data_IF_292351703271
#
_entry.id   IF_292351703271
#
_cell.length_a   1.000
_cell.length_b   1.000
_cell.length_c   1.000
_cell.angle_alpha   90.00
_cell.angle_beta   90.00
_cell.angle_gamma   90.00
#
_symmetry.space_group_name_H-M   'P 1'
#
loop_
_entity.id
_entity.type
_entity.pdbx_description
1 polymer ?
#
# COMPACT_ATOMS: atom_id res chain seq x y z
N UNK A 1 -14.66 10.66 15.59
CA UNK A 1 -13.64 10.49 14.56
C UNK A 1 -13.45 10.04 13.12
N UNK A 2 -13.23 9.88 11.64
CA UNK A 2 -13.59 9.70 10.78
C UNK A 2 -12.42 10.00 10.15
N UNK A 3 -11.70 8.59 9.65
CA UNK A 3 -11.00 8.00 8.38
C UNK A 3 -11.66 7.81 7.18
N UNK A 4 -10.86 8.88 6.26
CA UNK A 4 -11.48 9.21 4.80
C UNK A 4 -10.46 8.22 4.30
N UNK A 5 -10.92 7.91 2.79
CA UNK A 5 -10.27 7.30 1.75
C UNK A 5 -10.27 8.16 0.46
N UNK A 6 -9.25 8.26 -0.63
CA UNK A 6 -9.77 8.85 -1.54
C UNK A 6 -8.39 8.21 -2.63
N UNK A 7 -8.71 7.98 -3.86
CA UNK A 7 -8.03 7.81 -4.84
C UNK A 7 -6.20 8.88 -4.85
N UNK A 8 -5.26 8.36 -4.51
CA UNK A 8 -4.02 8.69 -4.93
C UNK A 8 -4.14 9.64 -6.36
N UNK A 9 -3.68 10.97 -6.37
CA UNK A 9 -3.81 12.13 -7.61
C UNK A 9 -2.16 12.29 -7.75
N UNK A 10 -2.42 13.19 -9.54
CA UNK A 10 -0.71 13.20 -9.76
C UNK A 10 0.21 13.63 -9.21
N UNK A 11 -0.12 14.39 -7.78
CA UNK A 11 0.83 15.23 -7.51
C UNK A 11 1.36 14.75 -6.06
N UNK A 12 0.43 13.48 -5.30
CA UNK A 12 0.41 12.67 -4.45
C UNK A 12 1.87 12.18 -4.06
N UNK A 13 2.67 11.42 -5.15
CA UNK A 13 4.02 11.06 -5.19
C UNK A 13 4.47 11.97 -4.62
N UNK A 14 5.05 12.90 -5.38
CA UNK A 14 5.87 14.15 -5.05
C UNK A 14 5.74 14.92 -3.63
N UNK A 15 4.49 15.01 -3.60
CA UNK A 15 4.07 16.08 -2.58
C UNK A 15 4.06 15.10 -1.15
N UNK A 16 3.50 14.37 -1.23
CA UNK A 16 3.58 13.44 -0.04
C UNK A 16 4.07 11.73 0.21
N UNK A 17 3.80 10.92 -1.11
CA UNK A 17 4.85 10.19 -0.65
C UNK A 17 6.64 9.49 -0.74
N UNK A 18 6.90 10.48 -1.12
CA UNK A 18 9.00 10.61 -1.63
C UNK A 18 8.75 10.79 0.17
N UNK A 19 8.64 11.86 0.55
CA UNK A 19 8.66 12.61 1.92
C UNK A 19 8.46 11.24 2.80
N UNK A 20 7.24 10.62 2.97
CA UNK A 20 7.04 9.13 3.85
C UNK A 20 7.99 8.11 3.39
N UNK A 21 9.09 8.14 2.38
CA UNK A 21 9.55 6.61 2.28
C UNK A 21 11.43 7.38 3.06
N UNK A 22 11.41 8.73 2.52
CA UNK A 22 12.60 9.42 2.99
C UNK A 22 12.37 9.65 4.33
N UNK A 23 11.65 9.61 5.25
CA UNK A 23 10.98 9.39 7.06
C UNK A 23 11.44 8.29 7.50
N UNK A 24 11.31 6.65 6.75
CA UNK A 24 11.67 5.60 7.35
C UNK A 24 13.15 5.42 7.13
N UNK A 25 13.78 6.12 5.97
CA UNK A 25 15.23 6.20 5.79
C UNK A 25 15.23 4.85 4.36
N UNK A 26 14.01 5.33 3.34
CA UNK A 26 14.28 4.33 2.18
C UNK A 26 14.05 5.21 1.06
N UNK A 27 14.93 4.55 0.07
CA UNK A 27 14.82 4.63 -1.34
C UNK A 27 13.31 5.00 -1.92
N UNK A 28 12.28 6.22 -2.11
CA UNK A 28 11.32 5.69 -2.96
C UNK A 28 11.27 5.27 -4.36
N UNK A 29 10.09 4.27 -5.15
CA UNK A 29 10.53 3.40 -6.08
C UNK A 29 10.15 4.42 -7.21
N UNK A 30 10.75 4.79 -8.14
CA UNK A 30 10.52 5.26 -9.83
C UNK A 30 8.88 6.04 -9.89
N UNK A 31 8.30 6.62 -9.97
CA UNK A 31 7.06 6.53 -10.19
C UNK A 31 6.60 5.66 -11.17
N UNK A 32 7.05 5.51 -12.21
CA UNK A 32 6.72 4.94 -13.47
C UNK A 32 6.37 3.14 -12.79
N UNK A 33 7.41 2.77 -11.90
CA UNK A 33 7.37 1.78 -11.25
C UNK A 33 6.14 1.63 -10.68
N UNK A 34 5.24 2.66 -10.36
CA UNK A 34 4.39 2.38 -9.01
C UNK A 34 3.14 2.44 -10.58
N UNK A 35 1.59 1.40 -10.29
CA UNK A 35 0.56 1.63 -10.99
C UNK A 35 0.08 2.63 -11.39
N UNK A 36 -0.29 2.81 -12.80
CA UNK A 36 -0.62 4.27 -13.05
C UNK A 36 0.18 5.42 -12.92
N UNK A 37 1.55 4.89 -12.99
CA UNK A 37 2.97 6.64 -12.81
C UNK A 37 2.01 7.26 -11.24
N UNK A 38 2.03 6.50 -10.73
CA UNK A 38 2.03 6.37 -9.00
C UNK A 38 0.61 6.72 -8.58
N UNK A 39 -0.80 6.70 -9.45
CA UNK A 39 -2.17 7.09 -9.24
C UNK A 39 -2.59 6.00 -8.94
N UNK A 40 -2.42 4.88 -9.06
CA UNK A 40 -2.78 3.31 -8.77
C UNK A 40 -3.55 2.54 -7.88
N UNK A 41 -3.84 4.09 -6.48
CA UNK A 41 -3.61 3.44 -5.42
C UNK A 41 -4.55 4.59 -4.64
N UNK A 42 -4.58 4.58 -3.47
CA UNK A 42 -5.12 5.31 -2.23
C UNK A 42 -4.61 5.36 -1.34
N UNK A 43 -5.07 6.88 -0.79
CA UNK A 43 -4.70 7.16 0.64
C UNK A 43 -5.54 7.44 1.69
N UNK A 44 -5.26 7.29 3.09
CA UNK A 44 -6.31 7.33 4.21
C UNK A 44 -6.00 8.39 5.02
N UNK A 45 -6.85 9.60 5.67
CA UNK A 45 -6.47 10.73 6.24
C UNK A 45 -7.04 10.58 7.01
N UNK A 46 -6.89 11.12 8.03
CA UNK A 46 -7.36 11.50 9.47
C UNK A 46 -7.89 13.03 9.90
N UNK A 47 -8.73 13.29 9.45
CA UNK A 47 -9.47 15.14 8.85
C UNK A 47 -8.04 15.37 7.89
N UNK A 48 -7.18 16.15 7.66
CA UNK A 48 -6.87 16.70 6.74
C UNK A 48 -5.41 16.16 6.97
N UNK A 49 -4.82 15.01 8.17
CA UNK A 49 -3.84 14.45 8.11
C UNK A 49 -3.39 13.29 7.25
N UNK A 50 -2.48 12.82 6.06
CA UNK A 50 -2.35 11.44 5.79
C UNK A 50 -1.96 10.64 6.64
N UNK A 51 -2.32 9.48 6.89
CA UNK A 51 -1.50 8.36 7.34
C UNK A 51 -1.06 7.35 6.45
N UNK A 52 -1.54 6.95 5.90
CA UNK A 52 -0.75 6.03 5.09
C UNK A 52 -1.68 5.72 3.49
N UNK A 53 -0.74 5.18 2.62
CA UNK A 53 -1.31 4.91 1.32
C UNK A 53 -0.70 3.30 0.69
N UNK A 54 -1.28 3.12 -0.06
CA UNK A 54 -0.67 1.79 -0.81
C UNK A 54 -1.26 1.47 -2.38
N UNK A 55 -0.83 0.60 -2.53
CA UNK A 55 -0.75 0.47 -3.98
C UNK A 55 -1.84 -0.90 -4.61
N UNK A 56 -2.43 -1.11 -5.52
CA UNK A 56 -2.73 -2.53 -6.43
C UNK A 56 -2.64 -2.40 -7.60
N UNK A 57 -1.69 -3.45 -7.79
CA UNK A 57 -1.74 -4.48 -9.65
C UNK A 57 -2.47 -5.10 -10.05
N UNK A 58 -3.29 -4.32 -11.51
CA UNK A 58 -3.17 -5.91 -12.04
C UNK A 58 -2.54 -6.56 -12.95
N UNK A 59 -2.80 -7.44 -13.11
CA UNK A 59 -2.38 -8.32 -13.67
C UNK A 59 -3.06 -8.76 -15.08
N UNK A 60 -2.23 -9.62 -15.67
CA UNK A 60 -3.01 -10.51 -16.97
C UNK A 60 -3.90 -11.59 -16.98
N UNK A 61 -3.99 -11.89 -15.03
CA UNK A 61 -4.35 -13.58 -14.84
C UNK A 61 -5.74 -12.75 -13.86
N UNK A 62 -6.19 -13.63 -13.25
CA UNK A 62 -7.15 -13.69 -12.30
C UNK A 62 -6.47 -12.70 -11.16
N UNK A 63 -4.89 -12.39 -11.00
CA UNK A 63 -4.06 -12.06 -9.57
C UNK A 63 -4.44 -10.65 -9.64
N UNK A 64 -5.08 -9.80 -8.02
CA UNK A 64 -4.24 -8.40 -8.47
C UNK A 64 -3.38 -8.59 -7.34
N UNK A 65 -2.42 -7.82 -6.86
CA UNK A 65 -1.48 -7.20 -6.63
C UNK A 65 -1.73 -5.96 -5.43
N UNK A 66 -1.40 -6.14 -4.08
CA UNK A 66 -1.97 -5.09 -3.21
C UNK A 66 -0.21 -5.26 -2.42
N UNK A 67 0.39 -4.27 -3.01
CA UNK A 67 1.99 -3.71 -2.28
C UNK A 67 2.15 -2.22 -2.21
N UNK A 68 3.50 -1.85 -1.61
CA UNK A 68 4.22 -0.48 -1.69
C UNK A 68 3.05 0.03 -0.40
N UNK A 69 3.00 -0.43 0.54
CA UNK A 69 2.28 0.18 1.42
C UNK A 69 3.06 0.95 2.53
N UNK A 70 2.66 2.14 2.64
CA UNK A 70 3.89 3.52 3.22
C UNK A 70 2.97 3.93 4.29
N UNK A 71 3.54 3.96 5.55
CA UNK A 71 2.82 5.00 6.27
C UNK A 71 3.66 6.52 6.32
N UNK A 72 2.45 7.39 7.11
CA UNK A 72 3.49 8.62 7.63
C UNK A 72 4.43 8.63 8.73
N UNK A 73 5.11 8.36 9.11
CA UNK A 73 6.59 7.84 10.29
C UNK A 73 5.72 9.33 11.63
N UNK A 74 5.62 10.20 11.10
CA UNK A 74 5.65 11.44 12.33
C UNK A 74 3.42 11.03 12.74
N UNK A 75 2.99 10.79 12.27
CA UNK A 75 1.52 10.45 12.46
C UNK A 75 1.96 9.71 13.72
N UNK A 76 1.22 10.18 15.02
CA UNK A 76 1.61 9.92 16.59
C UNK A 76 0.81 9.08 16.97
N UNK A 77 -0.61 8.71 16.39
CA UNK A 77 -1.45 8.53 17.32
C UNK A 77 -1.27 6.91 16.64
N UNK A 78 -1.00 5.79 17.18
CA UNK A 78 -0.53 4.27 17.10
C UNK A 78 -1.54 3.35 16.81
N UNK A 79 -2.78 3.81 17.79
CA UNK A 79 -3.82 2.74 17.41
C UNK A 79 -4.65 2.76 16.05
N UNK A 80 -4.84 4.24 15.83
CA UNK A 80 -5.57 4.85 14.88
C UNK A 80 -4.60 4.57 13.37
N UNK A 81 -3.28 4.65 13.32
CA UNK A 81 -2.65 4.41 12.22
C UNK A 81 -2.65 3.19 12.04
N UNK A 82 -2.55 2.33 13.12
CA UNK A 82 -2.98 0.45 13.22
C UNK A 82 -4.36 0.18 12.05
N UNK A 83 -5.55 0.79 12.51
CA UNK A 83 -6.55 0.85 12.63
C UNK A 83 -7.15 1.39 10.67
N UNK A 84 -6.28 2.38 10.58
CA UNK A 84 -5.92 2.96 9.06
C UNK A 84 -5.51 2.07 8.00
N UNK A 85 -4.35 1.29 8.56
CA UNK A 85 -3.52 0.31 7.58
C UNK A 85 -4.43 -0.96 7.17
N UNK A 86 -4.96 -1.45 8.05
CA UNK A 86 -5.96 -2.75 8.01
C UNK A 86 -7.08 -2.05 7.65
N UNK A 87 -7.25 -0.74 7.54
CA UNK A 87 -8.90 -0.20 6.19
C UNK A 87 -7.95 0.10 4.73
N UNK A 88 -6.87 0.29 4.96
CA UNK A 88 -6.25 0.63 3.34
C UNK A 88 -6.03 -0.77 2.81
N UNK A 89 -5.53 -1.89 3.29
CA UNK A 89 -5.58 -3.05 2.75
C UNK A 89 -6.95 -3.70 2.50
N UNK A 90 -7.51 -3.37 3.11
CA UNK A 90 -9.06 -4.31 3.24
C UNK A 90 -9.22 -3.36 2.25
N UNK A 91 -9.61 -2.54 1.88
CA UNK A 91 -10.19 -1.52 0.80
C UNK A 91 -9.68 -1.43 -0.67
N UNK A 92 -8.15 -2.30 -0.73
CA UNK A 92 -7.49 -2.25 -1.76
C UNK A 92 -7.78 -3.84 -2.51
N UNK A 93 -7.56 -4.50 -1.31
CA UNK A 93 -8.19 -6.15 -1.48
C UNK A 93 -9.81 -6.00 -2.26
N UNK A 94 -10.57 -5.20 -1.98
CA UNK A 94 -11.70 -5.31 -2.07
C UNK A 94 -12.11 -4.77 -3.45
N UNK A 95 -11.36 -3.77 -3.74
CA UNK A 95 -11.55 -3.28 -5.21
C UNK A 95 -10.43 -4.19 -6.31
N UNK A 96 -9.94 -5.26 -5.95
CA UNK A 96 -9.07 -5.90 -6.52
C UNK A 96 -10.32 -7.26 -7.01
N UNK A 97 -11.14 -7.24 -6.07
CA UNK A 97 -12.35 -8.29 -6.19
C UNK A 97 -13.62 -7.66 -7.01
N UNK A 98 -13.58 -6.56 -7.26
CA UNK A 98 -14.55 -5.80 -7.44
C UNK A 98 -14.24 -5.67 -9.19
N UNK A 99 -12.74 -5.70 -9.72
CA UNK A 99 -12.21 -5.32 -10.85
C UNK A 99 -12.11 -7.08 -11.57
N UNK A 100 -12.56 -7.78 -10.82
CA UNK A 100 -12.39 -9.60 -11.38
C UNK A 100 -11.52 -10.55 -10.62
N UNK A 101 -10.69 -9.97 -9.91
CA UNK A 101 -9.58 -10.86 -9.20
C UNK A 101 -9.85 -11.74 -8.62
N UNK A 102 -9.57 -13.13 -8.67
CA UNK A 102 -10.35 -14.15 -7.58
C UNK A 102 -8.89 -14.21 -6.65
N UNK A 103 -7.41 -13.96 -6.95
CA UNK A 103 -6.81 -14.00 -5.83
C UNK A 103 -6.21 -12.60 -5.56
N UNK A 104 -5.85 -12.14 -4.43
CA UNK A 104 -4.82 -10.99 -3.90
C UNK A 104 -3.28 -11.22 -3.76
N UNK A 105 -2.22 -11.11 -4.38
CA UNK A 105 -0.58 -11.43 -3.45
C UNK A 105 -0.43 -10.37 -3.12
N UNK A 106 0.79 -10.61 -2.44
CA UNK A 106 1.83 -9.38 -1.81
C UNK A 106 2.70 -9.73 -1.47
N UNK A 107 3.89 -9.09 -0.97
CA UNK A 107 5.37 -9.36 -0.59
C UNK A 107 5.83 -8.46 0.30
N UNK A 108 6.49 -8.92 1.10
CA UNK A 108 6.27 -8.39 2.78
C UNK A 108 7.05 -8.63 3.36
N UNK A 109 7.74 -7.52 3.88
CA UNK A 109 8.84 -7.89 4.90
C UNK A 109 8.51 -7.46 6.11
N UNK A 110 8.26 -6.41 6.22
CA UNK A 110 8.28 -6.16 7.77
C UNK A 110 6.54 -7.25 8.13
N UNK A 111 7.39 -7.43 9.71
CA UNK A 111 6.18 -8.24 10.21
C UNK A 111 4.94 -8.12 10.72
N UNK A 112 5.12 -6.80 10.90
CA UNK A 112 4.04 -5.86 12.03
C UNK A 112 2.60 -6.32 10.73
N UNK A 113 3.51 -5.50 9.31
CA UNK A 113 2.20 -5.39 8.15
C UNK A 113 2.09 -6.96 8.09
N UNK A 114 2.75 -8.17 7.99
CA UNK A 114 2.41 -9.22 7.46
C UNK A 114 1.39 -9.91 8.61
N UNK A 115 1.24 -9.43 10.15
CA UNK A 115 0.44 -9.29 10.77
C UNK A 115 -0.86 -9.19 10.14
N UNK A 116 -0.83 -7.77 10.03
CA UNK A 116 -2.21 -7.05 9.42
C UNK A 116 -2.75 -7.36 8.01
N UNK A 117 -2.32 -7.83 7.80
CA UNK A 117 -2.38 -8.82 6.50
C UNK A 117 -3.49 -10.42 6.63
N UNK A 118 -2.12 -10.97 7.58
CA UNK A 118 -2.64 -12.18 8.15
C UNK A 118 -4.34 -12.04 8.96
N UNK A 119 -4.25 -10.99 9.86
CA UNK A 119 -5.62 -10.68 10.28
C UNK A 119 -6.88 -10.39 9.23
N UNK A 120 -6.67 -10.26 8.44
CA UNK A 120 -7.95 -9.88 7.05
C UNK A 120 -7.63 -10.48 6.02
N UNK A 121 -7.21 -11.91 6.49
CA UNK A 121 -7.74 -13.51 6.00
C UNK A 121 -6.63 -13.56 5.08
N UNK A 122 -5.39 -13.12 4.48
CA UNK A 122 -3.76 -13.01 3.72
C UNK A 122 -3.31 -14.48 3.95
N UNK A 123 -3.56 -15.59 3.84
CA UNK A 123 -2.43 -16.91 4.27
C UNK A 123 -0.63 -16.94 3.04
N UNK A 124 0.40 -16.71 4.64
CA UNK A 124 1.29 -16.97 4.20
C UNK A 124 2.05 -18.12 3.92
N UNK A 125 2.43 -17.64 2.42
CA UNK A 125 2.79 -19.06 1.02
C UNK A 125 4.55 -19.12 1.69
N UNK A 126 5.32 -18.64 0.68
CA UNK A 126 6.85 -19.06 0.68
C UNK A 126 7.69 -18.02 1.03
N UNK A 127 8.37 -18.07 1.42
CA UNK A 127 9.54 -16.97 1.82
C UNK A 127 11.23 -16.57 0.87
N UNK A 128 10.54 -15.35 -0.34
CA UNK A 128 11.83 -15.39 -0.63
C UNK A 128 12.80 -14.32 -0.26
N UNK A 129 13.92 -14.68 -0.77
CA UNK A 129 15.12 -14.08 -0.29
C UNK A 129 15.85 -13.04 -1.08
N UNK A 130 15.45 -12.74 -3.21
CA UNK A 130 16.13 -11.82 -3.18
C UNK A 130 14.49 -11.20 -4.15
N UNK A 131 14.97 -9.50 -4.53
CA UNK A 131 14.54 -9.69 -5.15
C UNK A 131 14.97 -9.20 -6.27
N UNK A 132 14.34 -9.41 -7.56
CA UNK A 132 15.60 -9.06 -8.72
C UNK A 132 14.41 -8.21 -9.76
N UNK A 133 15.72 -7.15 -10.06
CA UNK A 133 14.83 -6.20 -10.94
C UNK A 133 16.01 -5.96 -12.08
N UNK A 134 15.16 -5.67 -13.35
CA UNK A 134 15.86 -5.41 -14.79
C UNK A 134 15.36 -4.29 -15.26
N UNK A 135 16.25 -3.42 -15.85
CA UNK A 135 15.60 -2.18 -16.50
C UNK A 135 16.41 -2.64 -17.76
N UNK A 136 14.64 -1.99 -18.39
CA UNK A 136 15.21 -2.42 -19.94
C UNK A 136 15.61 -1.24 -20.97
#
# INVERSE_FOLDING_TARGET
MALTIRELSETDYEDILVEWWGQWGWEPPQKDFLPNDGKGGIIVYDGDVPICAGYMYLTNSKVGWVDWIISNKYYTKKELRKYALELLVSRLTEICGLVGCKYVYALIKNQSLIKTYEELGYIKGDSYTSEMIKVL
#
